data_IF_807024272106
#
_entry.id   IF_807024272106
#
_cell.length_a   1.000
_cell.length_b   1.000
_cell.length_c   1.000
_cell.angle_alpha   90.00
_cell.angle_beta   90.00
_cell.angle_gamma   90.00
#
_symmetry.space_group_name_H-M   'P 1'
#
loop_
_entity.id
_entity.type
_entity.pdbx_description
1 polymer ?
#
# COMPACT_ATOMS: atom_id res chain seq x y z
N UNK A 1 -4.52 -9.73 20.08
CA UNK A 1 -4.23 -10.10 18.78
C UNK A 1 -5.76 -10.62 18.03
N UNK A 2 -5.90 -9.22 17.09
CA UNK A 2 -7.21 -9.29 16.05
C UNK A 2 -7.68 -10.44 15.40
N UNK A 3 -9.03 -10.97 15.73
CA UNK A 3 -8.99 -12.18 15.08
C UNK A 3 -9.77 -11.57 13.25
N UNK A 4 -9.66 -13.05 12.25
CA UNK A 4 -10.02 -12.50 10.88
C UNK A 4 -11.06 -12.25 10.89
N UNK A 5 -12.07 -12.75 11.91
CA UNK A 5 -13.15 -11.79 12.04
C UNK A 5 -13.80 -10.76 12.24
N UNK A 6 -12.40 -9.62 13.14
CA UNK A 6 -12.32 -8.73 13.53
C UNK A 6 -12.32 -7.51 12.86
N UNK A 7 -11.26 -7.89 11.31
CA UNK A 7 -10.99 -7.40 10.33
C UNK A 7 -11.51 -7.49 9.15
N UNK A 8 -12.64 -8.70 8.74
CA UNK A 8 -13.40 -8.53 8.27
C UNK A 8 -14.37 -7.62 8.53
N UNK A 9 -15.02 -7.67 9.32
CA UNK A 9 -16.02 -7.08 9.71
C UNK A 9 -15.85 -5.56 9.73
N UNK A 10 -14.32 -5.06 9.90
CA UNK A 10 -13.85 -3.64 10.44
C UNK A 10 -13.83 -2.92 8.51
N UNK A 11 -13.48 -4.22 7.61
CA UNK A 11 -13.41 -4.47 6.49
C UNK A 11 -15.10 -3.67 5.58
N UNK A 12 -15.97 -4.29 5.68
CA UNK A 12 -17.30 -4.31 5.33
C UNK A 12 -18.04 -3.50 6.19
N UNK A 13 -17.86 -2.77 7.28
CA UNK A 13 -18.04 -1.29 7.67
C UNK A 13 -17.42 -0.38 7.64
N UNK A 14 -16.10 -0.62 6.70
CA UNK A 14 -15.66 1.20 6.58
C UNK A 14 -16.52 1.61 5.69
N UNK A 15 -16.65 3.26 5.62
CA UNK A 15 -17.19 4.24 4.24
C UNK A 15 -16.33 4.89 4.81
N UNK A 16 -16.24 5.50 2.97
CA UNK A 16 -15.40 6.71 3.13
C UNK A 16 -15.95 7.88 2.76
N UNK A 17 -15.96 8.75 4.15
CA UNK A 17 -16.81 10.02 4.35
C UNK A 17 -15.74 11.40 3.72
N UNK A 18 -14.94 11.22 3.24
CA UNK A 18 -14.21 12.18 2.14
C UNK A 18 -12.97 11.59 1.63
N UNK A 19 -13.33 11.66 0.13
CA UNK A 19 -12.35 11.23 -1.01
C UNK A 19 -10.90 12.52 -0.75
N UNK A 20 -9.87 11.69 -1.22
CA UNK A 20 -8.41 12.66 -1.56
C UNK A 20 -9.15 13.53 -2.75
N UNK A 21 -8.37 14.86 -2.03
CA UNK A 21 -8.50 15.68 -3.24
C UNK A 21 -7.52 15.65 -4.82
N UNK A 22 -6.86 14.50 -4.88
CA UNK A 22 -6.25 14.27 -5.43
C UNK A 22 -5.57 12.58 -5.88
N UNK A 23 -6.28 12.25 -7.04
CA UNK A 23 -5.82 11.12 -7.48
C UNK A 23 -4.71 10.44 -6.76
N UNK A 24 -4.73 9.56 -5.95
CA UNK A 24 -3.53 8.86 -5.66
C UNK A 24 -2.73 7.86 -7.15
N UNK A 25 -1.83 8.20 -6.99
CA UNK A 25 -1.13 7.63 -8.58
C UNK A 25 -0.68 6.01 -8.09
N UNK A 26 -1.18 5.44 -9.24
CA UNK A 26 -1.34 3.84 -8.74
C UNK A 26 0.25 3.15 -9.25
N UNK A 27 0.79 3.92 -9.61
CA UNK A 27 2.21 3.62 -10.17
C UNK A 27 3.41 4.49 -10.14
N UNK A 28 3.02 5.33 -9.25
CA UNK A 28 4.03 6.60 -8.64
C UNK A 28 3.90 6.59 -7.34
N UNK A 29 4.88 7.50 -6.89
CA UNK A 29 5.31 7.35 -5.44
C UNK A 29 3.85 8.82 -4.77
N UNK A 30 3.23 8.25 -4.27
CA UNK A 30 2.19 9.18 -3.65
C UNK A 30 1.97 9.18 -1.74
N UNK A 31 1.96 10.34 -2.09
CA UNK A 31 2.06 10.84 -0.42
C UNK A 31 0.27 11.51 0.20
N UNK A 32 -0.20 11.12 0.95
CA UNK A 32 -1.39 11.93 1.15
C UNK A 32 -1.62 11.73 2.56
N UNK A 33 -2.49 12.34 3.58
CA UNK A 33 -2.93 12.50 4.70
C UNK A 33 -4.84 12.09 4.73
N UNK A 34 -4.13 10.95 5.92
CA UNK A 34 -5.58 10.57 6.08
C UNK A 34 -6.09 10.69 7.66
N UNK A 35 -7.39 11.06 7.86
CA UNK A 35 -8.56 10.75 8.82
C UNK A 35 -9.28 9.85 8.60
N UNK A 36 -8.93 8.93 9.68
CA UNK A 36 -10.06 7.16 10.24
C UNK A 36 -10.59 8.17 11.27
N UNK A 37 -11.82 7.80 11.30
CA UNK A 37 -13.21 7.79 12.03
C UNK A 37 -13.63 6.42 12.33
N UNK A 38 -13.54 5.88 13.57
CA UNK A 38 -13.56 4.50 14.01
C UNK A 38 -14.69 4.81 15.41
N UNK A 39 -15.43 3.62 15.70
CA UNK A 39 -15.73 3.22 17.11
C UNK A 39 -14.90 2.27 17.68
N UNK A 40 -14.89 2.42 18.98
CA UNK A 40 -14.20 1.82 19.55
C UNK A 40 -14.40 0.33 20.10
N UNK A 41 -14.07 -0.47 19.67
CA UNK A 41 -14.39 -2.55 19.71
C UNK A 41 -14.91 -2.82 21.13
N UNK A 42 -14.35 -2.11 22.00
CA UNK A 42 -14.05 -2.42 23.46
C UNK A 42 -15.29 -1.45 24.09
N UNK A 43 -15.97 -0.44 23.53
CA UNK A 43 -16.45 0.71 24.15
C UNK A 43 -18.03 1.47 23.56
N UNK A 44 -18.79 1.44 23.50
CA UNK A 44 -20.14 1.76 23.02
C UNK A 44 -20.20 3.11 23.35
N UNK A 45 -20.72 3.54 22.38
CA UNK A 45 -20.96 5.36 22.04
C UNK A 45 -19.56 6.35 22.41
N UNK A 46 -18.44 5.72 21.63
CA UNK A 46 -17.03 6.16 22.20
C UNK A 46 -16.50 6.13 20.38
N UNK A 47 -15.93 7.25 19.87
CA UNK A 47 -15.20 7.37 18.69
C UNK A 47 -14.38 7.99 18.71
N UNK A 48 -13.16 6.96 17.83
CA UNK A 48 -11.72 7.55 17.79
C UNK A 48 -10.94 8.15 16.35
N UNK A 49 -10.60 9.43 16.34
CA UNK A 49 -9.90 9.46 15.00
C UNK A 49 -8.88 9.45 15.14
N UNK A 50 -8.06 8.73 13.97
CA UNK A 50 -7.23 8.43 13.83
C UNK A 50 -6.30 9.35 12.46
N UNK A 51 -5.05 9.89 12.97
CA UNK A 51 -4.63 10.72 11.76
C UNK A 51 -3.64 10.49 11.37
N UNK A 52 -2.72 10.31 9.99
CA UNK A 52 -1.86 9.90 9.71
C UNK A 52 -1.38 10.15 8.14
N UNK A 53 -0.23 9.66 8.13
CA UNK A 53 0.47 10.03 6.38
C UNK A 53 1.04 8.55 5.76
N UNK A 54 -0.21 8.21 4.55
CA UNK A 54 0.36 7.13 3.93
C UNK A 54 1.12 7.24 2.48
N UNK A 55 2.15 6.72 2.80
CA UNK A 55 3.02 6.72 2.09
C UNK A 55 2.62 5.31 0.91
N UNK A 56 2.52 5.45 -0.18
CA UNK A 56 2.67 4.40 -1.18
C UNK A 56 3.97 4.71 -2.22
N UNK A 57 4.57 3.95 -2.07
CA UNK A 57 6.22 4.20 -2.85
C UNK A 57 5.69 2.77 -4.55
N UNK A 58 6.57 3.21 -5.34
CA UNK A 58 6.53 2.75 -6.93
C UNK A 58 7.03 1.04 -6.47
N UNK A 59 5.53 -0.05 -6.68
CA UNK A 59 6.34 -1.04 -6.81
C UNK A 59 7.57 -0.76 -7.17
N UNK A 60 8.66 -2.13 -7.11
CA UNK A 60 9.68 -2.26 -7.83
C UNK A 60 9.71 -4.05 -7.70
N UNK A 61 10.01 -5.08 -8.97
CA UNK A 61 10.63 -6.39 -8.77
C UNK A 61 12.02 -6.02 -8.37
N UNK A 62 11.73 -7.08 -7.44
CA UNK A 62 13.15 -7.34 -6.78
C UNK A 62 13.69 -9.19 -7.44
N UNK A 63 14.63 -8.72 -7.96
CA UNK A 63 15.27 -9.57 -8.60
C UNK A 63 16.40 -10.38 -7.75
N UNK A 64 16.38 -12.06 -7.62
CA UNK A 64 17.36 -12.46 -6.72
C UNK A 64 18.44 -12.43 -7.53
N UNK A 65 19.54 -11.93 -6.49
CA UNK A 65 20.87 -11.75 -7.13
C UNK A 65 21.35 -12.55 -8.51
N UNK A 66 21.46 -13.77 -8.30
CA UNK A 66 22.02 -14.85 -9.21
C UNK A 66 21.63 -14.97 -10.38
N UNK A 67 20.76 -13.85 -10.53
CA UNK A 67 19.87 -13.58 -11.89
C UNK A 67 20.50 -12.55 -13.28
N UNK A 68 21.29 -11.59 -12.34
CA UNK A 68 22.33 -10.98 -13.13
C UNK A 68 22.84 -11.31 -13.86
N UNK A 69 23.37 -12.51 -13.98
CA UNK A 69 24.33 -13.10 -15.13
C UNK A 69 23.58 -13.42 -16.58
N UNK A 70 22.23 -13.52 -15.87
CA UNK A 70 21.33 -14.48 -17.28
C UNK A 70 20.74 -13.45 -18.13
N UNK A 71 20.66 -11.91 -17.80
CA UNK A 71 19.96 -11.39 -18.19
C UNK A 71 20.46 -11.04 -19.93
N UNK A 72 21.52 -11.69 -19.71
CA UNK A 72 22.36 -11.07 -21.48
C UNK A 72 22.60 -12.44 -22.44
N UNK A 73 22.13 -13.60 -21.41
CA UNK A 73 23.14 -14.51 -22.06
C UNK A 73 22.15 -15.53 -22.98
N UNK A 74 22.97 -15.18 -24.46
CA UNK A 74 22.13 -15.87 -25.57
C UNK A 74 22.22 -14.46 -26.76
N UNK A 75 22.09 -13.49 -25.92
CA UNK A 75 22.45 -12.08 -26.43
C UNK A 75 23.59 -11.95 -26.98
N UNK A 76 24.12 -11.24 -28.36
CA UNK A 76 25.20 -11.29 -28.68
C UNK A 76 26.30 -9.77 -27.76
N UNK A 77 27.64 -9.71 -27.99
CA UNK A 77 28.20 -8.63 -26.70
C UNK A 77 28.12 -7.85 -26.83
N UNK A 78 27.36 -6.93 -27.82
CA UNK A 78 26.85 -5.50 -27.88
C UNK A 78 25.11 -5.04 -26.96
N UNK A 79 24.78 -6.34 -26.19
CA UNK A 79 23.81 -6.06 -25.35
C UNK A 79 24.03 -5.69 -23.49
N UNK A 80 25.85 -5.87 -23.40
CA UNK A 80 26.17 -5.72 -22.41
C UNK A 80 26.19 -3.74 -22.18
N UNK A 81 25.91 -3.52 -23.25
CA UNK A 81 26.00 -1.78 -23.28
C UNK A 81 24.77 -1.55 -23.19
N UNK A 82 23.89 -2.01 -22.77
CA UNK A 82 22.30 -1.40 -22.35
C UNK A 82 21.98 -2.08 -20.66
#
# INVERSE_FOLDING_TARGET
>A
MYSEDSIQYALETTEVLHEPDRRIDTFGTTSFQFHLISELMDDVSQVRVRSGQIHAERPTILKPEPYSDLEFEGFGDQAHAF
#
